data_IF_343910041171
#
_entry.id   IF_343910041171
#
_cell.length_a   1.000
_cell.length_b   1.000
_cell.length_c   1.000
_cell.angle_alpha   90.00
_cell.angle_beta   90.00
_cell.angle_gamma   90.00
#
_symmetry.space_group_name_H-M   'P 1'
#
loop_
_entity.id
_entity.type
_entity.pdbx_description
1 polymer ?
#
# COMPACT_ATOMS: atom_id res chain seq x y z
N UNK A 1 -25.25 3.34 33.49
CA UNK A 1 -25.40 3.96 31.97
C UNK A 1 -24.08 4.19 31.58
N UNK A 2 -23.70 3.11 30.54
CA UNK A 2 -22.23 3.20 29.92
C UNK A 2 -22.67 3.75 28.55
N UNK A 3 -21.92 4.82 28.07
CA UNK A 3 -21.49 5.74 26.71
C UNK A 3 -21.01 4.43 25.74
N UNK A 4 -21.76 3.98 24.78
CA UNK A 4 -21.50 3.57 23.78
C UNK A 4 -20.78 5.13 22.79
N UNK A 5 -19.40 4.63 22.47
CA UNK A 5 -18.49 5.52 21.79
C UNK A 5 -18.47 4.83 20.25
N UNK A 6 -20.04 5.32 19.72
CA UNK A 6 -20.18 4.82 18.12
C UNK A 6 -19.30 6.04 17.23
N UNK A 7 -18.11 5.14 16.51
CA UNK A 7 -17.21 5.77 15.68
C UNK A 7 -17.87 5.78 14.93
N UNK A 8 -18.18 6.79 14.06
CA UNK A 8 -18.90 7.37 12.81
C UNK A 8 -17.43 7.30 11.86
N UNK A 9 -17.27 6.32 11.43
CA UNK A 9 -16.43 6.41 9.89
C UNK A 9 -16.96 7.67 8.81
N UNK A 10 -16.58 8.51 8.89
CA UNK A 10 -16.51 9.19 7.20
C UNK A 10 -15.93 8.47 5.87
N UNK A 11 -17.46 8.27 5.61
CA UNK A 11 -17.63 7.22 4.12
C UNK A 11 -16.80 8.46 3.09
N UNK A 12 -15.84 8.85 2.93
CA UNK A 12 -15.20 9.69 1.66
C UNK A 12 -15.37 8.90 0.03
N UNK A 13 -16.52 9.43 -0.27
CA UNK A 13 -16.08 9.28 -1.95
C UNK A 13 -15.17 10.02 -2.73
N UNK A 14 -14.31 9.36 -3.23
CA UNK A 14 -13.27 10.01 -4.14
C UNK A 14 -13.62 9.26 -5.47
N UNK A 15 -14.45 9.92 -6.10
CA UNK A 15 -14.62 9.75 -7.62
C UNK A 15 -13.66 11.26 -8.33
N UNK A 16 -12.50 10.12 -8.08
CA UNK A 16 -11.42 10.65 -9.33
C UNK A 16 -11.91 10.60 -10.71
N UNK A 17 -12.72 11.73 -11.11
CA UNK A 17 -13.41 12.09 -12.50
C UNK A 17 -11.25 12.39 -13.28
N UNK A 18 -10.90 11.67 -14.49
CA UNK A 18 -10.05 11.88 -15.15
C UNK A 18 -10.93 13.38 -15.84
N UNK A 19 -9.67 14.37 -15.57
CA UNK A 19 -9.94 15.41 -16.84
C UNK A 19 -8.45 15.86 -17.10
N UNK A 20 -8.14 15.66 -18.51
CA UNK A 20 -6.78 16.24 -19.20
C UNK A 20 -7.15 17.89 -19.41
N UNK A 21 -6.08 18.08 -20.05
CA UNK A 21 -5.73 20.03 -20.57
C UNK A 21 -5.40 20.69 -19.50
N UNK A 22 -4.87 21.38 -19.37
CA UNK A 22 -4.48 22.14 -20.89
C UNK A 22 -3.65 23.77 -20.43
N UNK A 23 -2.35 24.04 -20.71
CA UNK A 23 -2.13 25.84 -21.29
C UNK A 23 -1.61 26.30 -19.64
N UNK A 24 -1.07 27.15 -19.75
CA UNK A 24 0.01 27.87 -20.07
C UNK A 24 1.60 28.14 -19.78
N UNK A 25 2.39 28.70 -20.32
CA UNK A 25 3.61 29.52 -20.26
C UNK A 25 3.18 30.95 -18.97
N UNK A 26 4.28 31.42 -18.58
CA UNK A 26 4.35 32.83 -18.28
C UNK A 26 5.86 33.06 -17.74
N UNK A 27 6.39 33.23 -18.87
CA UNK A 27 7.78 33.66 -18.22
C UNK A 27 7.84 35.16 -17.31
N UNK A 28 8.91 35.48 -16.37
CA UNK A 28 9.36 36.45 -16.17
C UNK A 28 10.96 36.25 -15.51
N UNK A 29 11.55 37.11 -16.90
CA UNK A 29 13.22 37.57 -16.43
C UNK A 29 13.68 38.27 -15.78
N UNK A 30 14.74 38.30 -15.00
CA UNK A 30 15.72 39.21 -14.49
C UNK A 30 15.09 39.84 -13.30
N UNK A 31 16.59 40.29 -12.36
CA UNK A 31 17.74 40.29 -12.38
C UNK A 31 18.24 40.56 -10.95
N UNK A 32 19.90 40.22 -10.75
CA UNK A 32 20.95 41.21 -10.16
C UNK A 32 21.62 41.06 -9.21
N UNK A 33 23.02 41.23 -9.73
CA UNK A 33 24.25 41.12 -9.84
C UNK A 33 24.31 41.03 -7.79
N UNK A 34 25.76 40.74 -7.90
CA UNK A 34 26.25 40.71 -6.59
C UNK A 34 27.52 40.14 -6.39
N UNK A 35 28.84 39.93 -7.27
CA UNK A 35 30.17 40.10 -7.06
C UNK A 35 30.95 40.86 -5.68
N UNK A 36 31.33 40.05 -4.93
CA UNK A 36 32.16 40.50 -3.61
C UNK A 36 33.24 39.74 -4.01
N UNK A 37 34.49 40.09 -4.48
CA UNK A 37 35.72 40.06 -4.38
C UNK A 37 36.50 40.23 -3.30
N UNK A 38 36.94 39.11 -2.19
CA UNK A 38 38.51 39.88 -1.32
C UNK A 38 38.31 38.72 -0.55
N UNK A 39 39.63 37.76 0.32
CA UNK A 39 40.79 37.99 -0.20
C UNK A 39 41.76 36.99 -0.33
N UNK A 40 42.91 36.75 -0.72
CA UNK A 40 44.07 35.87 -0.76
C UNK A 40 44.38 35.73 0.66
N UNK A 41 44.77 34.52 1.03
CA UNK A 41 45.90 34.28 2.24
C UNK A 41 46.77 33.01 2.03
N UNK A 42 47.13 33.38 1.08
CA UNK A 42 48.30 31.70 1.40
C UNK A 42 48.63 31.04 2.46
N UNK A 43 49.02 29.56 2.78
CA UNK A 43 49.78 28.97 3.67
C UNK A 43 49.96 27.56 2.64
N UNK A 44 51.15 27.43 2.56
CA UNK A 44 51.60 26.64 2.46
C UNK A 44 52.20 25.58 3.80
N UNK A 45 51.61 24.16 3.94
CA UNK A 45 52.48 23.43 4.85
C UNK A 45 51.88 21.77 4.62
N UNK A 46 52.63 21.07 3.35
CA UNK A 46 53.46 20.23 3.30
C UNK A 46 52.96 18.85 3.95
N UNK A 47 53.06 17.93 3.35
CA UNK A 47 52.68 16.68 3.50
C UNK A 47 51.33 16.10 3.38
N UNK A 48 51.27 15.17 2.16
CA UNK A 48 51.41 13.95 1.87
C UNK A 48 50.44 13.14 2.77
N UNK A 49 49.34 12.73 2.42
CA UNK A 49 47.97 11.89 1.75
C UNK A 49 47.45 12.16 1.02
N UNK A 50 47.36 12.27 -0.21
CA UNK A 50 46.03 11.73 -1.18
C UNK A 50 45.38 10.61 -0.70
N UNK A 51 44.16 10.72 0.23
CA UNK A 51 43.60 9.87 0.25
C UNK A 51 42.67 10.00 -0.92
N UNK A 52 42.96 8.75 -1.82
CA UNK A 52 42.40 8.59 -3.17
C UNK A 52 40.76 8.40 -2.82
N UNK A 53 39.85 9.40 -2.93
CA UNK A 53 38.37 9.94 -2.34
C UNK A 53 38.25 8.35 -3.89
N UNK A 54 37.94 8.01 -3.65
CA UNK A 54 37.05 6.46 -4.72
C UNK A 54 35.85 7.71 -5.08
N UNK A 55 35.86 8.43 -6.22
CA UNK A 55 34.55 9.09 -6.85
C UNK A 55 33.45 7.96 -7.01
N UNK A 56 32.79 7.24 -5.85
CA UNK A 56 31.50 6.86 -6.06
C UNK A 56 31.02 6.98 -7.71
N UNK A 57 31.43 5.98 -8.88
CA UNK A 57 30.69 6.37 -9.78
C UNK A 57 29.09 6.40 -9.29
N UNK A 58 28.45 6.88 -9.37
CA UNK A 58 26.59 6.45 -9.35
C UNK A 58 26.49 6.15 -10.80
N UNK A 59 26.38 4.56 -11.03
CA UNK A 59 25.64 3.81 -12.08
C UNK A 59 24.53 4.35 -11.88
N UNK A 60 24.12 5.14 -13.41
CA UNK A 60 22.59 5.44 -13.25
C UNK A 60 21.88 4.21 -14.54
N UNK A 61 20.52 4.58 -14.07
CA UNK A 61 19.33 3.54 -14.82
C UNK A 61 19.49 3.77 -16.32
N UNK A 62 19.74 3.08 -16.97
CA UNK A 62 19.67 2.93 -18.59
C UNK A 62 18.06 3.43 -19.28
N UNK A 63 18.21 3.50 -20.38
CA UNK A 63 16.83 3.57 -20.88
C UNK A 63 15.97 2.47 -21.20
N UNK A 64 16.86 0.94 -21.35
CA UNK A 64 15.98 -0.15 -21.38
C UNK A 64 15.13 0.26 -19.52
N UNK A 65 15.89 0.04 -18.45
CA UNK A 65 15.41 0.29 -17.25
C UNK A 65 14.60 0.96 -17.03
N UNK A 66 14.54 2.18 -17.72
CA UNK A 66 13.50 3.94 -17.38
C UNK A 66 12.49 3.09 -18.31
N UNK A 67 12.23 1.76 -19.28
CA UNK A 67 11.14 1.39 -19.74
C UNK A 67 10.30 0.52 -19.40
N UNK A 68 11.55 -0.31 -18.92
CA UNK A 68 10.54 -1.24 -17.96
C UNK A 68 10.01 -1.30 -16.60
N UNK A 69 10.63 0.50 -16.29
CA UNK A 69 9.76 0.76 -14.53
C UNK A 69 8.81 1.60 -15.08
N UNK A 70 8.43 2.06 -16.79
CA UNK A 70 7.24 3.29 -16.89
C UNK A 70 5.96 1.69 -17.59
N UNK A 71 7.02 0.28 -17.95
CA UNK A 71 6.06 -0.62 -18.39
C UNK A 71 5.12 -1.06 -17.37
N UNK A 72 6.13 -1.72 -16.02
CA UNK A 72 5.71 -1.60 -14.26
C UNK A 72 4.47 -1.07 -13.98
N UNK A 73 4.53 0.57 -13.79
CA UNK A 73 3.14 1.49 -13.55
C UNK A 73 2.23 1.30 -14.52
N UNK A 74 2.27 1.06 -15.98
CA UNK A 74 1.35 1.21 -16.79
C UNK A 74 0.46 -0.30 -16.80
N UNK A 75 1.11 -1.23 -16.45
CA UNK A 75 0.63 -2.45 -16.25
C UNK A 75 -0.10 -2.87 -15.46
N UNK A 76 0.46 -2.36 -14.21
CA UNK A 76 -0.12 -2.55 -13.03
C UNK A 76 -1.24 -1.26 -12.34
N UNK A 77 -1.68 -0.05 -13.28
CA UNK A 77 -2.30 1.15 -13.28
C UNK A 77 -3.72 1.18 -12.72
N UNK A 78 -4.64 -0.28 -12.81
CA UNK A 78 -5.41 -0.89 -12.38
C UNK A 78 -5.61 -0.98 -10.99
N UNK A 79 -4.52 -1.73 -10.09
CA UNK A 79 -3.93 -2.02 -9.18
C UNK A 79 -4.56 -1.45 -7.79
N UNK A 80 -4.24 0.04 -7.74
CA UNK A 80 -4.70 1.03 -6.53
C UNK A 80 -6.11 0.93 -6.99
N UNK A 81 -7.06 1.01 -7.69
CA UNK A 81 -8.31 1.17 -7.80
C UNK A 81 -9.62 -0.33 -7.89
N UNK A 82 -8.43 -1.50 -7.95
CA UNK A 82 -8.99 -3.04 -7.94
C UNK A 82 -8.93 -3.18 -6.39
N UNK A 83 -7.77 -2.96 -5.45
CA UNK A 83 -7.81 -2.85 -4.41
C UNK A 83 -9.03 -2.26 -3.42
N UNK A 84 -9.23 -0.86 -3.74
CA UNK A 84 -9.95 -0.11 -3.05
C UNK A 84 -11.16 -0.54 -3.47
N UNK A 85 -11.72 -1.36 -4.57
CA UNK A 85 -13.06 -1.67 -4.47
C UNK A 85 -13.11 -2.63 -3.65
N UNK A 86 -12.25 -3.72 -4.13
CA UNK A 86 -11.87 -4.87 -2.85
C UNK A 86 -12.52 -4.71 -1.30
N UNK A 87 -11.92 -3.40 -1.21
CA UNK A 87 -12.29 -3.22 0.38
C UNK A 87 -13.48 -2.67 0.44
N UNK A 88 -13.63 -1.60 -0.34
CA UNK A 88 -15.19 -0.85 -0.27
C UNK A 88 -16.58 -1.52 -0.54
N UNK A 89 -16.28 -2.07 -1.56
CA UNK A 89 -17.61 -3.52 -1.84
C UNK A 89 -17.95 -4.40 -0.81
N UNK A 90 -16.77 -4.99 0.38
CA UNK A 90 -16.80 -5.79 1.59
C UNK A 90 -17.10 -5.14 2.46
N UNK A 91 -16.59 -4.03 3.01
CA UNK A 91 -16.62 -3.17 4.08
C UNK A 91 -17.37 -3.77 5.11
N UNK A 92 -18.93 -3.18 4.32
CA UNK A 92 -20.35 -3.49 4.95
C UNK A 92 -20.62 -4.94 5.52
N UNK A 93 -20.29 -5.55 4.50
CA UNK A 93 -20.80 -7.08 5.35
C UNK A 93 -19.84 -7.25 6.56
N UNK A 94 -18.08 -7.02 6.18
CA UNK A 94 -18.00 -7.30 7.33
C UNK A 94 -18.24 -6.55 8.61
N UNK A 95 -18.43 -5.33 8.36
CA UNK A 95 -19.09 -4.58 9.35
C UNK A 95 -20.50 -5.35 9.85
N UNK A 96 -20.93 -5.53 9.65
CA UNK A 96 -22.40 -6.45 10.06
C UNK A 96 -21.43 -7.75 11.11
N UNK A 97 -20.78 -8.71 9.85
CA UNK A 97 -20.32 -9.48 11.01
C UNK A 97 -19.80 -9.37 12.39
N UNK A 98 -18.59 -8.27 12.30
CA UNK A 98 -18.51 -7.72 13.61
C UNK A 98 -19.47 -7.68 14.32
N UNK A 99 -20.24 -6.90 13.89
CA UNK A 99 -21.73 -6.22 14.81
C UNK A 99 -22.28 -7.74 15.92
N UNK A 100 -22.45 -8.79 14.64
CA UNK A 100 -22.95 -10.60 15.35
C UNK A 100 -21.51 -11.14 15.99
N UNK A 101 -20.69 -10.89 15.85
CA UNK A 101 -19.40 -11.34 16.59
C UNK A 101 -18.90 -10.87 18.24
N UNK A 102 -19.41 -9.93 18.69
CA UNK A 102 -19.37 -9.14 19.82
C UNK A 102 -18.92 -9.66 20.88
N UNK A 103 -19.64 -11.45 20.76
CA UNK A 103 -19.99 -12.05 21.99
C UNK A 103 -20.60 -13.74 21.63
N UNK A 104 -19.58 -14.76 21.89
CA UNK A 104 -19.49 -15.88 21.95
C UNK A 104 -20.98 -16.64 22.80
N UNK A 105 -21.76 -17.15 22.16
CA UNK A 105 -23.08 -17.91 21.79
C UNK A 105 -23.10 -19.13 23.20
N UNK A 106 -21.62 -19.49 23.48
CA UNK A 106 -21.46 -20.85 24.60
C UNK A 106 -21.47 -20.11 25.70
N UNK A 107 -21.01 -18.87 26.14
CA UNK A 107 -21.03 -17.99 27.52
C UNK A 107 -22.19 -17.91 27.91
N UNK A 108 -23.38 -17.66 27.50
CA UNK A 108 -24.83 -17.80 27.81
C UNK A 108 -25.64 -18.46 28.18
N UNK A 109 -24.90 -20.17 28.37
CA UNK A 109 -26.15 -21.60 28.99
C UNK A 109 -26.23 -21.32 30.52
N UNK A 110 -27.11 -20.47 30.66
CA UNK A 110 -28.03 -20.58 32.15
C UNK A 110 -29.11 -21.60 31.55
N UNK A 111 -29.15 -23.02 32.39
CA UNK A 111 -30.28 -23.82 32.39
C UNK A 111 -30.75 -24.55 31.07
N UNK A 112 -29.64 -24.55 30.13
CA UNK A 112 -29.78 -25.56 28.76
C UNK A 112 -30.88 -25.01 28.02
N UNK A 113 -30.88 -23.29 27.97
CA UNK A 113 -31.77 -22.99 26.76
C UNK A 113 -30.60 -21.56 26.24
N UNK A 114 -30.28 -21.89 25.21
CA UNK A 114 -29.54 -20.54 24.22
C UNK A 114 -30.78 -19.61 24.21
N UNK A 115 -30.34 -18.40 24.69
CA UNK A 115 -31.47 -17.56 24.89
C UNK A 115 -31.58 -16.98 23.09
N UNK A 116 -32.78 -16.84 22.95
CA UNK A 116 -33.40 -16.80 21.41
C UNK A 116 -32.90 -15.77 20.73
N UNK A 117 -31.89 -14.62 21.17
CA UNK A 117 -31.04 -13.87 20.01
C UNK A 117 -30.22 -14.54 20.16
N UNK A 118 -29.02 -15.55 20.91
CA UNK A 118 -28.43 -15.91 20.22
C UNK A 118 -28.26 -16.64 19.06
N UNK A 119 -29.45 -17.14 18.76
CA UNK A 119 -30.03 -18.25 17.63
C UNK A 119 -29.76 -17.12 16.44
N UNK A 120 -30.34 -16.05 16.61
CA UNK A 120 -30.46 -15.36 15.72
C UNK A 120 -29.21 -14.62 14.96
N UNK A 121 -28.23 -13.82 16.29
CA UNK A 121 -26.80 -14.00 15.59
C UNK A 121 -26.03 -15.02 15.12
N UNK A 122 -26.02 -16.13 15.23
CA UNK A 122 -26.01 -17.06 14.34
C UNK A 122 -25.89 -17.14 13.44
N UNK A 123 -27.34 -17.20 12.82
CA UNK A 123 -27.58 -17.19 12.08
C UNK A 123 -27.63 -15.82 11.18
N UNK A 124 -27.27 -14.70 11.47
CA UNK A 124 -26.99 -13.33 10.85
C UNK A 124 -25.50 -13.54 10.45
N UNK A 125 -24.48 -14.16 11.50
CA UNK A 125 -23.00 -14.13 10.78
C UNK A 125 -23.05 -15.23 9.60
N UNK A 126 -23.41 -16.76 9.67
CA UNK A 126 -23.83 -17.37 8.77
C UNK A 126 -23.89 -16.56 7.34
N UNK A 127 -25.15 -15.76 7.38
CA UNK A 127 -25.78 -15.35 6.20
C UNK A 127 -24.89 -14.10 5.67
N UNK A 128 -24.35 -13.32 6.26
CA UNK A 128 -23.27 -12.22 5.87
C UNK A 128 -21.74 -12.95 5.24
N UNK A 129 -21.52 -14.14 5.94
CA UNK A 129 -20.39 -14.85 5.70
C UNK A 129 -20.74 -15.82 4.33
N UNK A 130 -22.18 -16.25 4.03
CA UNK A 130 -22.59 -17.21 3.03
C UNK A 130 -22.47 -16.37 1.35
N UNK A 131 -22.79 -14.77 2.09
CA UNK A 131 -23.06 -13.66 0.89
C UNK A 131 -21.42 -13.38 0.64
N UNK A 132 -20.15 -13.86 1.28
CA UNK A 132 -19.09 -13.22 0.87
C UNK A 132 -18.28 -14.44 0.14
N UNK A 133 -18.99 -15.39 0.71
CA UNK A 133 -18.39 -16.66 -0.06
C UNK A 133 -18.81 -17.08 -1.44
N UNK A 134 -19.83 -16.35 -1.62
CA UNK A 134 -21.43 -16.14 -2.79
C UNK A 134 -20.05 -16.19 -4.50
N UNK A 135 -20.10 -17.63 -4.67
CA UNK A 135 -19.63 -17.27 -5.96
C UNK A 135 -17.78 -17.39 -5.96
N UNK A 136 -17.36 -17.16 -4.85
CA UNK A 136 -16.01 -17.32 -4.83
C UNK A 136 -15.49 -15.63 -5.01
N UNK A 137 -16.37 -14.85 -5.73
CA UNK A 137 -16.21 -13.47 -5.49
C UNK A 137 -14.75 -12.84 -4.94
N UNK A 138 -14.83 -12.59 -3.63
CA UNK A 138 -14.24 -11.46 -3.04
C UNK A 138 -12.71 -12.28 -3.54
N UNK A 139 -12.54 -13.52 -3.57
CA UNK A 139 -11.09 -14.10 -3.29
C UNK A 139 -10.58 -14.19 -5.23
N UNK A 140 -11.46 -14.51 -5.79
CA UNK A 140 -11.40 -13.99 -6.80
C UNK A 140 -10.77 -12.75 -7.80
N UNK A 141 -11.25 -11.78 -6.59
CA UNK A 141 -11.01 -10.56 -6.98
C UNK A 141 -9.45 -9.95 -6.50
N UNK A 142 -9.26 -10.74 -5.88
CA UNK A 142 -7.68 -10.98 -5.10
C UNK A 142 -6.99 -11.55 -5.75
N UNK A 143 -7.07 -12.62 -6.86
CA UNK A 143 -6.62 -13.22 -7.47
C UNK A 143 -5.88 -11.94 -8.87
N UNK A 144 -6.86 -11.43 -9.30
CA UNK A 144 -6.60 -10.43 -10.30
C UNK A 144 -5.22 -9.47 -9.76
N UNK A 145 -5.25 -9.17 -8.83
CA UNK A 145 -4.00 -8.86 -7.83
C UNK A 145 -3.06 -9.02 -8.47
N UNK A 146 -2.84 -10.22 -8.15
CA UNK A 146 -1.80 -11.46 -7.89
C UNK A 146 -1.45 -11.88 -9.55
N UNK A 147 -2.16 -11.55 -10.35
CA UNK A 147 -1.81 -11.87 -12.36
C UNK A 147 -1.74 -10.34 -12.62
N UNK A 148 -1.75 -9.35 -12.00
CA UNK A 148 -1.21 -8.05 -12.28
C UNK A 148 0.41 -8.27 -11.85
N UNK A 149 0.60 -8.16 -11.33
CA UNK A 149 2.40 -8.30 -10.69
C UNK A 149 2.59 -9.63 -10.96
N UNK A 150 2.45 -10.44 -11.65
CA UNK A 150 2.94 -12.02 -12.02
C UNK A 150 3.42 -12.02 -13.16
N UNK A 151 2.16 -11.61 -14.24
CA UNK A 151 2.42 -11.34 -15.41
C UNK A 151 3.51 -10.72 -16.07
N UNK A 152 4.49 -9.71 -15.31
CA UNK A 152 5.51 -8.52 -15.66
C UNK A 152 6.78 -8.31 -14.92
N UNK A 153 6.59 -9.10 -14.12
CA UNK A 153 7.99 -9.24 -13.83
C UNK A 153 8.20 -10.59 -13.77
N UNK A 154 9.53 -10.81 -14.59
CA UNK A 154 10.06 -12.06 -15.02
C UNK A 154 10.43 -12.75 -14.09
N UNK A 155 10.40 -13.82 -13.12
CA UNK A 155 10.57 -14.55 -11.86
C UNK A 155 9.80 -14.06 -10.86
N UNK A 156 8.96 -13.09 -10.18
CA UNK A 156 8.42 -12.54 -9.09
C UNK A 156 7.40 -13.47 -8.73
N UNK A 157 6.85 -14.00 -7.75
CA UNK A 157 5.57 -14.59 -7.60
C UNK A 157 5.01 -14.36 -6.23
N UNK A 158 4.35 -13.63 -6.24
CA UNK A 158 3.88 -12.68 -5.05
C UNK A 158 3.39 -13.77 -3.51
N UNK A 159 4.02 -14.74 -3.57
CA UNK A 159 3.90 -16.62 -2.47
C UNK A 159 3.02 -15.52 -1.84
N UNK A 160 3.15 -14.45 -0.65
CA UNK A 160 2.67 -13.94 0.58
C UNK A 160 1.25 -13.51 0.16
N UNK A 161 0.98 -12.86 -0.93
CA UNK A 161 -0.33 -12.56 -1.35
C UNK A 161 -1.13 -13.80 -1.67
N UNK A 162 -0.59 -14.67 -2.19
CA UNK A 162 -1.34 -16.24 -2.66
C UNK A 162 -2.15 -17.37 -1.61
N UNK A 163 -0.89 -16.94 -0.35
CA UNK A 163 -0.74 -17.82 0.63
C UNK A 163 -2.16 -16.58 1.84
N UNK A 164 -1.93 -15.65 1.87
CA UNK A 164 -3.01 -14.58 2.30
C UNK A 164 -4.55 -14.72 1.96
N UNK A 165 -4.74 -14.76 0.60
CA UNK A 165 -5.92 -15.05 -0.21
C UNK A 165 -6.73 -17.03 0.24
N UNK A 166 -5.37 -17.77 -0.06
CA UNK A 166 -5.81 -19.72 0.62
C UNK A 166 -6.13 -19.40 2.24
N UNK A 167 -5.47 -18.55 2.88
CA UNK A 167 -5.82 -18.52 4.28
C UNK A 167 -7.58 -18.06 4.16
N UNK A 168 -7.44 -16.54 3.80
CA UNK A 168 -8.70 -15.85 3.62
C UNK A 168 -10.32 -16.92 2.91
N UNK A 169 -9.47 -17.78 1.96
CA UNK A 169 -10.56 -18.82 1.29
C UNK A 169 -11.55 -19.65 3.14
N UNK A 170 -10.24 -20.04 3.22
CA UNK A 170 -9.85 -21.42 4.55
C UNK A 170 -10.75 -20.66 5.73
N UNK A 171 -10.53 -19.23 5.78
CA UNK A 171 -11.70 -18.76 7.14
C UNK A 171 -12.69 -18.76 6.45
N UNK A 172 -13.08 -18.40 5.44
CA UNK A 172 -14.60 -18.32 5.04
C UNK A 172 -15.24 -19.57 4.42
N UNK A 173 -15.10 -20.66 4.57
CA UNK A 173 -15.00 -21.74 4.64
C UNK A 173 -15.45 -22.60 6.26
N UNK A 174 -14.61 -22.37 7.33
CA UNK A 174 -14.27 -22.80 8.55
C UNK A 174 -15.70 -21.39 9.00
N UNK A 175 -15.58 -20.38 8.96
CA UNK A 175 -16.46 -19.21 9.78
C UNK A 175 -18.05 -19.80 8.67
N UNK A 176 -18.37 -20.37 7.94
CA UNK A 176 -19.82 -21.04 7.87
C UNK A 176 -20.17 -22.15 7.75
N UNK A 177 -18.96 -23.04 8.98
CA UNK A 177 -19.39 -24.26 9.87
C UNK A 177 -20.42 -24.53 10.51
N UNK A 178 -21.29 -24.77 11.19
CA UNK A 178 -22.40 -25.24 11.93
C UNK A 178 -21.69 -25.86 13.39
N UNK A 179 -21.80 -25.25 14.39
CA UNK A 179 -22.47 -23.56 14.33
C UNK A 179 -21.58 -22.82 14.56
N UNK A 180 -22.33 -21.83 13.63
CA UNK A 180 -21.18 -20.93 13.17
C UNK A 180 -21.13 -19.90 14.30
N UNK A 181 -19.83 -19.85 14.99
CA UNK A 181 -19.10 -19.21 16.45
C UNK A 181 -18.41 -17.58 16.18
N UNK A 182 -18.45 -16.86 17.31
CA UNK A 182 -18.44 -15.32 16.55
C UNK A 182 -16.40 -15.12 16.25
N UNK A 183 -15.52 -16.72 17.63
CA UNK A 183 -14.32 -16.12 17.10
C UNK A 183 -13.97 -16.81 15.67
N UNK A 184 -14.66 -17.72 15.02
CA UNK A 184 -14.30 -18.24 13.51
C UNK A 184 -15.15 -17.03 12.54
N UNK A 185 -16.23 -15.83 13.04
CA UNK A 185 -16.11 -14.83 12.45
C UNK A 185 -15.35 -14.39 12.33
N UNK A 186 -15.07 -13.69 13.50
CA UNK A 186 -14.23 -12.74 14.00
C UNK A 186 -12.78 -13.14 13.04
N UNK A 187 -12.34 -14.09 12.99
CA UNK A 187 -10.96 -14.76 12.13
C UNK A 187 -11.04 -14.33 10.67
N UNK A 188 -12.48 -14.55 10.02
CA UNK A 188 -12.51 -14.16 8.84
C UNK A 188 -12.41 -12.92 8.54
N UNK A 189 -12.96 -11.86 10.11
CA UNK A 189 -12.61 -10.12 9.80
C UNK A 189 -11.10 -10.11 9.39
N UNK A 190 -10.06 -10.15 10.25
CA UNK A 190 -8.82 -10.72 10.66
C UNK A 190 -8.05 -10.76 9.41
N UNK A 191 -8.35 -12.13 8.84
CA UNK A 191 -7.99 -12.51 7.94
C UNK A 191 -8.56 -11.37 6.57
N UNK A 192 -9.38 -11.09 6.38
CA UNK A 192 -9.61 -10.43 5.33
C UNK A 192 -8.41 -8.76 5.35
N UNK A 193 -8.81 -8.66 6.29
CA UNK A 193 -7.60 -7.19 6.70
C UNK A 193 -6.36 -7.33 6.50
N UNK A 194 -5.73 -8.61 6.77
CA UNK A 194 -4.63 -9.29 6.25
C UNK A 194 -4.31 -9.49 5.19
N UNK A 195 -5.47 -9.91 4.73
CA UNK A 195 -4.76 -9.94 3.24
C UNK A 195 -5.02 -8.83 2.28
N UNK A 196 -5.94 -7.66 2.70
CA UNK A 196 -5.11 -6.07 2.07
C UNK A 196 -4.25 -5.63 2.03
N UNK A 197 -3.94 -5.96 3.46
CA UNK A 197 -2.44 -5.63 4.00
C UNK A 197 -1.07 -6.44 3.00
N UNK A 198 -1.13 -7.41 3.28
CA UNK A 198 -0.40 -8.37 2.45
C UNK A 198 -0.30 -8.39 0.51
N UNK A 199 -1.68 -7.67 -0.07
CA UNK A 199 -1.68 -7.03 -1.29
C UNK A 199 -0.84 -5.59 -1.09
N UNK A 200 -1.01 -4.93 -0.49
CA UNK A 200 -0.41 -3.46 -0.77
C UNK A 200 1.14 -3.75 -0.56
N UNK A 201 2.03 -4.14 0.89
CA UNK A 201 3.07 -4.81 0.96
C UNK A 201 3.72 -5.62 -0.55
N UNK A 202 2.92 -6.55 -0.86
CA UNK A 202 3.05 -7.31 -2.03
C UNK A 202 3.42 -6.94 -3.51
N UNK A 203 2.60 -5.48 -3.67
CA UNK A 203 2.87 -4.57 -4.81
C UNK A 203 4.01 -3.55 -4.36
N UNK A 204 4.54 -3.54 -3.44
CA UNK A 204 5.86 -2.84 -3.22
C UNK A 204 6.81 -3.60 -3.38
N UNK A 205 7.54 -4.97 -2.47
CA UNK A 205 8.02 -5.70 -3.03
C UNK A 205 7.81 -6.48 -4.25
N UNK A 206 7.17 -6.29 -5.37
CA UNK A 206 7.09 -6.73 -6.44
C UNK A 206 8.02 -5.51 -7.17
N UNK A 207 7.68 -3.99 -7.02
CA UNK A 207 8.29 -3.30 -7.73
C UNK A 207 10.03 -3.32 -7.25
N UNK A 208 10.35 -3.64 -5.59
CA UNK A 208 11.74 -3.94 -5.06
C UNK A 208 12.40 -4.99 -5.96
N UNK A 209 12.04 -6.13 -6.21
CA UNK A 209 12.16 -7.24 -7.53
C UNK A 209 12.60 -6.71 -8.39
N UNK A 210 11.80 -5.62 -9.50
CA UNK A 210 11.82 -5.16 -10.29
C UNK A 210 13.10 -4.39 -10.48
N UNK A 211 13.23 -3.29 -8.94
CA UNK A 211 14.56 -2.99 -9.27
C UNK A 211 15.45 -3.16 -9.09
N UNK A 212 15.63 -4.11 -8.36
CA UNK A 212 16.58 -4.79 -7.93
C UNK A 212 17.61 -5.79 -9.41
N UNK A 213 17.02 -5.93 -10.40
CA UNK A 213 17.49 -6.24 -11.78
C UNK A 213 17.66 -5.35 -13.33
N UNK A 214 17.71 -3.64 -12.10
CA UNK A 214 18.19 -3.00 -13.53
C UNK A 214 19.23 -2.57 -13.15
N UNK A 215 19.98 -1.53 -14.04
CA UNK A 215 21.14 -0.92 -13.54
C UNK A 215 21.94 -0.48 -12.09
N UNK A 216 20.80 0.07 -11.78
CA UNK A 216 21.26 1.05 -10.56
C UNK A 216 20.79 0.46 -9.03
N UNK A 217 22.10 0.25 -8.46
CA UNK A 217 22.17 -0.21 -7.14
C UNK A 217 21.67 0.75 -6.38
N UNK A 218 21.88 2.17 -6.32
CA UNK A 218 21.40 2.95 -5.50
C UNK A 218 19.54 3.22 -5.58
N UNK A 219 19.44 2.87 -6.88
CA UNK A 219 18.02 3.34 -6.80
C UNK A 219 17.01 1.60 -6.57
N UNK A 220 17.33 0.48 -6.56
CA UNK A 220 17.25 -0.24 -5.82
C UNK A 220 17.29 -0.56 -3.97
N UNK A 221 18.27 0.01 -3.34
CA UNK A 221 18.52 0.23 -2.01
C UNK A 221 17.51 1.36 -1.37
N UNK A 222 17.01 2.25 -2.31
CA UNK A 222 16.16 3.41 -2.53
C UNK A 222 14.57 2.31 -2.54
N UNK A 223 14.51 1.62 -3.43
CA UNK A 223 13.20 0.72 -3.74
C UNK A 223 13.15 -0.10 -2.45
N UNK A 224 13.95 -0.48 -1.88
CA UNK A 224 13.74 -1.99 -0.35
C UNK A 224 13.45 -0.70 0.79
N UNK A 225 14.36 0.32 1.19
CA UNK A 225 13.77 0.83 1.95
C UNK A 225 12.52 1.84 1.94
N UNK A 226 11.96 2.37 0.85
CA UNK A 226 10.52 2.26 0.59
C UNK A 226 9.35 1.40 1.06
N UNK A 227 9.66 -0.06 0.55
CA UNK A 227 9.12 -1.16 0.55
C UNK A 227 8.93 -1.17 2.46
N UNK A 228 10.14 -1.13 2.89
CA UNK A 228 10.47 -1.49 4.56
C UNK A 228 9.14 -0.69 5.13
N UNK A 229 8.92 0.91 4.71
CA UNK A 229 8.59 1.98 5.51
C UNK A 229 7.09 1.31 4.72
N UNK A 230 6.43 0.70 3.53
CA UNK A 230 5.25 0.41 3.79
C UNK A 230 4.78 -0.78 4.08
N UNK A 231 5.57 -1.73 5.25
CA UNK A 231 5.15 -2.20 5.91
C UNK A 231 5.08 -1.65 7.43
N UNK A 232 5.36 -0.53 7.41
CA UNK A 232 5.47 0.11 8.84
C UNK A 232 3.60 0.82 8.30
N UNK A 233 3.71 1.39 7.27
CA UNK A 233 2.78 2.26 7.30
C UNK A 233 1.45 1.32 7.09
N UNK A 234 0.94 0.34 6.73
CA UNK A 234 -0.08 -0.79 6.69
C UNK A 234 -0.54 -1.16 7.94
N UNK A 235 0.91 -1.48 8.92
CA UNK A 235 0.57 -1.97 10.26
C UNK A 235 -0.82 -0.99 11.10
N UNK A 236 -2.23 -1.48 11.09
CA UNK A 236 -3.06 -0.89 11.84
C UNK A 236 -3.98 0.39 10.94
N UNK A 237 -3.57 0.27 9.73
CA UNK A 237 -4.40 0.94 8.59
C UNK A 237 -5.10 0.65 7.28
N UNK A 238 -4.86 -0.53 6.84
CA UNK A 238 -5.28 -1.73 5.92
C UNK A 238 -5.77 -0.67 4.90
N UNK A 239 -6.88 -0.31 4.09
CA UNK A 239 -7.27 0.59 2.93
C UNK A 239 -6.43 1.65 2.73
N UNK A 240 -6.28 3.02 4.09
CA UNK A 240 -5.59 3.61 3.84
C UNK A 240 -3.86 4.01 3.11
N UNK A 241 -3.30 3.00 3.58
CA UNK A 241 -2.25 2.44 2.80
C UNK A 241 -2.14 2.69 1.01
N UNK A 242 -3.18 1.89 0.66
CA UNK A 242 -3.11 1.88 -1.20
C UNK A 242 -2.89 3.24 -1.58
N UNK A 243 -3.69 4.24 -1.80
CA UNK A 243 -3.42 4.96 -2.01
C UNK A 243 -1.80 5.66 -2.31
N UNK A 244 -1.57 5.82 -1.25
CA UNK A 244 0.05 6.72 -0.39
C UNK A 244 1.09 5.92 -1.09
N UNK A 245 1.31 4.33 -1.31
CA UNK A 245 1.97 3.35 -1.65
C UNK A 245 1.78 3.33 -2.99
N UNK A 246 0.60 2.94 -3.94
CA UNK A 246 0.54 2.85 -5.32
C UNK A 246 0.56 4.10 -5.80
N UNK A 247 0.31 5.59 -5.26
CA UNK A 247 0.57 7.07 -6.14
C UNK A 247 2.17 7.08 -5.73
N UNK A 248 2.46 7.05 -4.82
CA UNK A 248 4.07 7.21 -4.64
C UNK A 248 5.01 6.37 -6.13
N UNK A 249 4.66 5.30 -5.95
CA UNK A 249 5.24 4.37 -7.48
C UNK A 249 5.24 5.13 -8.43
N UNK A 250 3.69 5.19 -9.06
CA UNK A 250 3.58 5.91 -9.82
C UNK A 250 4.21 7.02 -9.80
N UNK A 251 4.02 7.62 -8.96
CA UNK A 251 4.22 9.70 -8.83
C UNK A 251 5.73 9.52 -9.46
N UNK A 252 6.75 8.38 -8.92
CA UNK A 252 8.13 8.96 -8.79
C UNK A 252 8.62 8.36 -10.42
N UNK A 253 7.92 6.95 -10.93
CA UNK A 253 8.61 6.28 -12.30
C UNK A 253 7.83 8.10 -13.08
N UNK A 254 6.72 8.05 -13.09
CA UNK A 254 6.42 9.44 -14.35
C UNK A 254 6.80 10.86 -13.84
N UNK A 255 7.56 10.79 -12.77
CA UNK A 255 8.06 12.26 -12.41
C UNK A 255 6.71 13.19 -12.18
N UNK A 256 5.79 12.63 -11.60
CA UNK A 256 4.56 13.58 -11.91
C UNK A 256 3.34 13.30 -10.89
N UNK A 257 2.98 14.86 -9.83
CA UNK A 257 2.20 14.23 -9.13
C UNK A 257 2.84 13.70 -7.42
N UNK A 258 4.15 13.87 -7.56
CA UNK A 258 4.95 13.55 -5.91
C UNK A 258 4.04 14.02 -4.86
N UNK A 259 3.79 15.43 -4.71
CA UNK A 259 2.82 15.74 -3.82
C UNK A 259 1.43 15.80 -3.52
N UNK A 260 0.77 14.88 -4.55
CA UNK A 260 -0.27 14.12 -4.51
C UNK A 260 -0.23 13.14 -3.63
N UNK A 261 1.06 12.08 -4.04
CA UNK A 261 0.92 10.67 -4.07
C UNK A 261 1.54 10.76 -2.17
N UNK A 262 2.27 12.06 -1.76
CA UNK A 262 2.56 12.85 -0.35
C UNK A 262 0.98 12.84 0.81
N UNK A 263 0.28 13.85 -0.41
CA UNK A 263 -0.86 14.33 0.57
C UNK A 263 -2.08 13.19 0.78
N UNK A 264 -2.14 11.94 0.00
CA UNK A 264 -2.81 10.93 -0.24
C UNK A 264 -2.53 10.25 0.86
N UNK A 265 -1.09 9.82 0.89
CA UNK A 265 -0.09 9.29 2.51
C UNK A 265 -0.87 9.71 4.06
N UNK A 266 -0.72 11.46 3.79
CA UNK A 266 -0.93 12.39 4.70
C UNK A 266 -2.23 11.99 5.61
N UNK A 267 -3.15 11.86 4.73
CA UNK A 267 -4.78 11.96 4.91
C UNK A 267 -5.05 10.97 6.08
N UNK A 268 -4.31 10.16 6.03
CA UNK A 268 -4.13 8.59 6.80
C UNK A 268 -3.87 8.74 8.76
N UNK A 269 -3.37 10.18 8.55
CA UNK A 269 -2.75 10.67 10.26
C UNK A 269 -0.92 10.76 10.20
N UNK A 270 -0.80 10.05 11.75
CA UNK A 270 0.98 9.97 11.79
C UNK A 270 1.82 9.42 11.27
N UNK A 271 0.98 8.16 11.50
CA UNK A 271 1.88 7.07 10.28
C UNK A 271 1.89 7.46 8.91
N UNK A 272 0.34 7.99 8.30
CA UNK A 272 0.71 8.57 6.49
C UNK A 272 2.07 10.04 6.42
N UNK A 273 2.19 10.82 7.62
CA UNK A 273 3.15 11.29 7.53
C UNK A 273 4.37 10.91 7.77
N UNK A 274 4.94 9.97 8.88
CA UNK A 274 5.86 9.11 8.91
C UNK A 274 5.94 8.52 7.27
N UNK A 275 5.19 7.82 6.59
CA UNK A 275 5.83 7.44 5.44
C UNK A 275 6.07 8.57 3.87
N UNK A 276 5.46 9.55 4.16
CA UNK A 276 5.76 10.40 2.98
C UNK A 276 6.86 10.25 2.64
N UNK A 277 8.29 10.64 3.47
CA UNK A 277 9.66 11.30 3.35
C UNK A 277 10.30 9.94 2.52
N UNK A 278 9.64 8.69 2.76
CA UNK A 278 10.16 7.15 1.83
C UNK A 278 9.71 8.00 0.19
N UNK A 279 8.64 8.19 0.21
CA UNK A 279 8.42 9.23 -1.32
C UNK A 279 8.95 9.25 -1.60
N UNK A 280 9.85 10.99 -0.76
CA UNK A 280 10.73 11.85 -1.17
C UNK A 280 11.54 10.87 -1.71
N UNK A 281 12.39 10.60 -0.39
CA UNK A 281 13.77 9.52 -0.91
C UNK A 281 13.84 9.06 -2.56
N UNK A 282 12.97 8.18 -2.21
CA UNK A 282 12.74 7.55 -3.95
C UNK A 282 12.80 8.20 -4.91
N UNK A 283 11.48 9.30 -4.59
CA UNK A 283 11.82 10.35 -5.96
C UNK A 283 13.72 10.81 -5.92
N UNK A 284 14.00 11.21 -4.69
CA UNK A 284 15.51 11.57 -5.10
C UNK A 284 16.44 10.96 -5.46
N UNK A 285 16.50 9.36 -5.40
CA UNK A 285 17.09 8.39 -5.17
C UNK A 285 16.63 7.95 -7.62
N UNK A 286 15.69 8.24 -7.78
CA UNK A 286 15.14 8.30 -8.82
C UNK A 286 15.83 9.70 -9.89
N UNK A 287 15.95 10.16 -9.41
CA UNK A 287 16.49 11.60 -10.13
C UNK A 287 17.74 11.67 -9.73
N UNK A 288 18.78 11.06 -9.11
CA UNK A 288 19.86 11.02 -9.23
C UNK A 288 20.23 10.15 -10.16
N UNK A 289 19.57 9.11 -10.50
CA UNK A 289 20.26 7.58 -11.00
C UNK A 289 19.52 8.07 -12.81
N UNK A 290 18.63 8.93 -13.10
CA UNK A 290 17.78 8.86 -14.34
C UNK A 290 19.07 8.81 -15.33
N UNK A 291 18.68 8.65 -16.08
CA UNK A 291 19.80 9.00 -17.87
C UNK A 291 20.39 10.32 -17.83
#
# INVERSE_FOLDING_TARGET
MNKINICILPLLYFSILACQNSITDSDSEENDTGEVAMSTSDFQSDDGQTETITKLTITKLSKEDVTKLKDFVEKTKEYGSTLISIYNNNIGTFNNINSYSVVECDDYTEGNKSKSWCKNWNKKRKEYLEKLKKDNKLTDEFKKLVAMIKTDISAYIPQALTDAIAKLEEALKKGTTEPVKAVDAQSTIDTFYETIDTAITSYADAFVHLASTLSSKKFADATKSFADATKVFVDNKHDAAISGVVLGIRAVVSQEGIDKAKQAAKIFGPEGEKFAPAIDTLDAAYKTVKP
#
